data_IF_961382195880
#
_entry.id   IF_961382195880
#
_cell.length_a   1.000
_cell.length_b   1.000
_cell.length_c   1.000
_cell.angle_alpha   90.00
_cell.angle_beta   90.00
_cell.angle_gamma   90.00
#
_symmetry.space_group_name_H-M   'P 1'
#
loop_
_entity.id
_entity.type
_entity.pdbx_description
1 polymer ?
#
# COMPACT_ATOMS: atom_id res chain seq x y z
N UNK A 1 15.54 -62.74 -23.04
CA UNK A 1 15.24 -61.48 -23.87
C UNK A 1 14.69 -61.16 -22.61
N UNK A 2 14.51 -59.74 -22.56
CA UNK A 2 13.62 -58.68 -21.40
C UNK A 2 12.54 -58.42 -21.34
N UNK A 3 11.79 -58.18 -20.57
CA UNK A 3 10.67 -56.85 -20.50
C UNK A 3 10.10 -56.55 -19.15
N UNK A 4 11.12 -55.83 -18.44
CA UNK A 4 10.41 -54.78 -17.63
C UNK A 4 9.91 -53.44 -17.93
N UNK A 5 8.65 -53.36 -17.67
CA UNK A 5 7.84 -52.20 -17.70
C UNK A 5 8.16 -51.07 -16.77
N UNK A 6 7.97 -49.94 -16.92
CA UNK A 6 8.56 -49.05 -16.18
C UNK A 6 7.32 -48.39 -16.46
N UNK A 7 6.31 -47.67 -15.91
CA UNK A 7 4.87 -47.02 -16.09
C UNK A 7 5.88 -45.69 -15.24
N UNK A 8 5.81 -44.85 -16.18
CA UNK A 8 6.63 -43.49 -15.72
C UNK A 8 5.41 -42.49 -15.69
N UNK A 9 4.76 -42.11 -14.26
CA UNK A 9 3.88 -41.58 -14.26
C UNK A 9 4.05 -40.39 -13.92
N UNK A 10 3.84 -39.24 -15.13
CA UNK A 10 4.19 -38.09 -15.06
C UNK A 10 3.39 -37.38 -14.09
N UNK A 11 4.10 -36.81 -13.06
CA UNK A 11 3.49 -35.60 -11.88
C UNK A 11 3.32 -34.70 -12.81
N UNK A 12 2.34 -34.04 -13.26
CA UNK A 12 2.06 -32.81 -13.34
C UNK A 12 2.32 -32.03 -12.07
N UNK A 13 3.88 -30.71 -12.64
CA UNK A 13 3.77 -30.05 -11.50
C UNK A 13 2.96 -29.08 -11.86
N UNK A 14 1.75 -28.90 -10.67
CA UNK A 14 1.26 -28.00 -10.65
C UNK A 14 2.43 -26.57 -9.96
N UNK A 15 2.53 -25.94 -10.74
CA UNK A 15 3.21 -25.06 -10.34
C UNK A 15 2.48 -23.81 -10.10
N UNK A 16 2.24 -24.23 -8.39
CA UNK A 16 1.88 -22.83 -7.79
C UNK A 16 2.75 -21.68 -8.34
N UNK A 17 2.39 -20.51 -8.71
CA UNK A 17 2.45 -19.39 -9.09
C UNK A 17 2.64 -18.95 -7.53
N UNK A 18 3.38 -18.68 -6.65
CA UNK A 18 3.07 -17.82 -5.32
C UNK A 18 3.75 -16.66 -6.41
N UNK A 19 2.43 -16.56 -6.28
CA UNK A 19 1.97 -14.67 -6.67
C UNK A 19 2.46 -14.14 -5.24
N UNK A 20 3.76 -14.51 -5.39
CA UNK A 20 4.35 -12.85 -4.15
C UNK A 20 4.37 -11.81 -5.16
N UNK A 21 3.37 -11.37 -5.77
CA UNK A 21 3.06 -9.73 -6.17
C UNK A 21 4.16 -9.37 -5.76
N UNK A 22 4.99 -9.06 -6.62
CA UNK A 22 5.88 -7.92 -5.75
C UNK A 22 5.65 -6.60 -4.89
N UNK A 23 5.81 -6.26 -3.55
CA UNK A 23 5.20 -5.21 -3.19
C UNK A 23 5.83 -4.10 -3.59
N UNK A 24 4.93 -3.87 -5.03
CA UNK A 24 5.46 -2.38 -5.58
C UNK A 24 4.86 -0.92 -4.56
N UNK A 25 6.43 -0.71 -3.58
CA UNK A 25 6.17 0.11 -3.05
C UNK A 25 5.82 1.55 -4.05
N UNK A 26 4.78 1.71 -4.80
CA UNK A 26 4.43 2.87 -5.72
C UNK A 26 4.79 4.27 -4.20
N UNK A 27 5.84 4.67 -4.19
CA UNK A 27 6.11 5.45 -3.60
C UNK A 27 5.50 6.33 -3.17
N UNK A 28 4.18 6.30 -2.06
CA UNK A 28 3.30 7.07 -1.61
C UNK A 28 4.28 8.22 -0.93
N UNK A 29 4.07 9.47 -1.20
CA UNK A 29 4.42 10.35 -0.85
C UNK A 29 3.70 10.46 0.65
N UNK A 30 4.23 10.88 1.68
CA UNK A 30 3.60 10.96 3.17
C UNK A 30 4.15 12.03 3.95
N UNK A 31 3.78 13.15 4.36
CA UNK A 31 3.57 14.45 4.16
C UNK A 31 2.94 15.14 5.26
N UNK A 32 3.75 16.47 6.06
CA UNK A 32 3.14 17.08 6.95
C UNK A 32 2.73 18.48 6.58
N UNK A 33 3.28 19.03 5.47
CA UNK A 33 3.12 19.66 4.84
C UNK A 33 2.12 19.99 4.15
N UNK A 34 1.36 21.63 3.87
CA UNK A 34 0.74 21.68 3.13
C UNK A 34 1.16 22.53 1.44
N UNK A 35 2.22 22.75 1.67
CA UNK A 35 3.01 23.16 0.79
C UNK A 35 3.69 22.03 -0.22
N UNK A 36 3.34 20.60 0.11
CA UNK A 36 3.93 19.69 -0.74
C UNK A 36 2.47 18.88 -1.40
N UNK A 37 1.21 19.33 -1.78
CA UNK A 37 0.36 19.29 -1.82
C UNK A 37 -0.71 20.38 -2.66
N UNK A 38 0.35 21.51 -3.16
CA UNK A 38 -0.63 22.94 -3.54
C UNK A 38 -1.80 22.78 -4.84
N UNK A 39 -0.75 21.86 -5.66
CA UNK A 39 -1.26 21.47 -7.17
C UNK A 39 -2.08 19.98 -7.26
N UNK A 40 -2.43 19.45 -5.76
CA UNK A 40 -2.60 18.08 -6.44
C UNK A 40 -4.54 17.86 -6.04
N UNK A 41 -4.91 17.03 -6.56
CA UNK A 41 -6.33 16.77 -6.15
C UNK A 41 -6.29 16.01 -5.09
N UNK A 42 -7.46 16.46 -4.64
CA UNK A 42 -7.78 15.74 -2.87
C UNK A 42 -8.97 14.12 -3.31
N UNK A 43 -8.27 13.28 -3.54
CA UNK A 43 -9.54 11.74 -3.34
C UNK A 43 -10.11 11.78 -2.33
N UNK A 44 -9.59 11.80 -1.37
CA UNK A 44 -10.58 11.64 0.27
C UNK A 44 -9.79 11.89 1.50
N UNK A 45 -10.68 11.71 2.94
CA UNK A 45 -9.84 11.97 4.43
C UNK A 45 -10.56 10.99 5.14
N UNK A 46 -9.47 10.00 5.60
CA UNK A 46 -10.05 9.78 6.89
C UNK A 46 -8.92 9.67 8.20
N UNK A 47 -9.66 8.95 8.95
CA UNK A 47 -8.77 9.03 10.21
C UNK A 47 -7.91 7.98 10.96
N UNK A 48 -6.97 7.88 11.05
CA UNK A 48 -5.71 7.12 11.47
C UNK A 48 -5.59 7.20 13.14
N UNK A 49 -4.67 6.34 13.14
CA UNK A 49 -4.51 5.93 14.68
C UNK A 49 -2.97 6.18 14.68
N UNK A 50 -2.68 7.43 15.49
CA UNK A 50 -1.18 8.24 15.53
C UNK A 50 -0.23 6.98 15.81
N UNK A 51 -0.81 5.56 16.17
CA UNK A 51 0.21 4.75 17.28
C UNK A 51 0.60 3.65 15.68
N UNK A 52 -0.86 3.68 15.18
CA UNK A 52 -0.43 2.62 13.82
C UNK A 52 0.85 3.00 13.00
N UNK A 53 1.09 4.15 12.99
CA UNK A 53 2.05 4.88 11.86
C UNK A 53 3.46 5.14 12.13
N UNK A 54 3.76 4.43 13.60
CA UNK A 54 4.94 4.02 14.60
C UNK A 54 5.46 2.86 13.60
N UNK A 55 4.40 1.59 13.46
CA UNK A 55 4.61 0.00 13.03
C UNK A 55 5.03 0.52 11.38
N UNK A 56 6.33 -0.16 10.92
CA UNK A 56 6.38 -0.21 9.10
C UNK A 56 4.61 -1.08 8.83
N UNK A 57 4.17 -1.84 9.29
CA UNK A 57 2.86 -2.68 9.00
C UNK A 57 1.43 -1.36 8.71
N UNK A 58 1.50 -0.35 9.58
CA UNK A 58 0.70 0.84 9.70
C UNK A 58 1.06 1.41 8.85
N UNK A 59 2.07 1.85 8.41
CA UNK A 59 2.74 2.66 7.52
C UNK A 59 2.25 1.91 6.20
N UNK A 60 2.50 0.64 5.36
CA UNK A 60 2.36 -0.43 4.77
C UNK A 60 0.51 -0.13 4.39
N UNK A 61 0.15 -0.06 5.37
CA UNK A 61 -1.80 -0.32 5.38
C UNK A 61 -2.09 1.40 5.55
N UNK A 62 -0.99 2.08 5.47
CA UNK A 62 -1.84 3.86 4.98
C UNK A 62 -1.40 3.70 3.42
N UNK A 63 -0.33 3.16 3.44
CA UNK A 63 0.01 3.37 1.45
C UNK A 63 -0.51 2.24 0.78
N UNK A 64 -1.50 1.15 0.89
CA UNK A 64 -2.55 0.79 0.68
C UNK A 64 -3.28 1.01 0.25
N UNK A 65 -3.74 1.99 1.42
CA UNK A 65 -5.42 2.79 1.26
C UNK A 65 -5.21 3.79 0.38
N UNK A 66 -4.41 4.60 0.45
CA UNK A 66 -3.62 6.19 -0.36
C UNK A 66 -4.08 5.25 -1.98
N UNK A 67 -3.35 3.92 -2.16
CA UNK A 67 -3.32 3.40 -3.32
C UNK A 67 -4.77 3.24 -4.35
N UNK A 68 -5.15 2.07 -3.11
CA UNK A 68 -6.75 1.95 -3.40
C UNK A 68 -7.77 3.13 -3.60
N UNK A 69 -7.47 4.19 -2.75
CA UNK A 69 -8.12 5.43 -3.62
C UNK A 69 -7.34 6.12 -4.63
N UNK A 70 -6.86 5.62 -5.52
CA UNK A 70 -6.01 5.81 -6.31
C UNK A 70 -5.35 7.29 -6.44
N UNK A 71 -4.73 7.26 -4.62
CA UNK A 71 -3.44 8.86 -4.54
C UNK A 71 -2.50 8.37 -5.20
N UNK A 72 -1.07 8.94 -4.75
CA UNK A 72 0.07 9.12 -4.84
C UNK A 72 0.82 9.74 -3.65
N UNK A 73 0.05 10.91 -3.12
CA UNK A 73 0.67 11.56 -1.91
C UNK A 73 -0.63 11.60 -0.70
N UNK A 74 -0.35 11.54 0.23
CA UNK A 74 -0.92 11.64 1.68
C UNK A 74 -0.32 12.52 2.76
N UNK A 75 -1.05 13.83 2.81
CA UNK A 75 -0.68 14.77 4.19
C UNK A 75 -1.51 14.65 5.27
N UNK A 76 -0.75 14.09 6.46
CA UNK A 76 -1.03 13.81 7.62
C UNK A 76 -1.29 15.03 8.43
N UNK A 77 -2.64 15.51 9.32
CA UNK A 77 -3.36 16.78 10.00
C UNK A 77 -2.83 16.19 11.19
N UNK A 78 -2.25 16.06 12.36
CA UNK A 78 -2.27 15.81 13.79
C UNK A 78 -4.40 16.72 14.13
N UNK A 79 -5.07 16.07 14.91
CA UNK A 79 -6.26 16.10 15.34
C UNK A 79 -6.55 16.33 16.51
N UNK A 80 -5.69 17.65 17.15
CA UNK A 80 -5.55 17.26 18.55
C UNK A 80 -6.39 17.77 19.52
N UNK A 81 -7.45 17.54 19.29
CA UNK A 81 -8.43 17.79 20.15
C UNK A 81 -9.93 16.82 19.89
N UNK A 82 -9.13 15.57 19.15
CA UNK A 82 -10.06 14.19 19.30
C UNK A 82 -9.64 13.58 20.63
N UNK A 83 -10.67 12.57 21.16
CA UNK A 83 -10.41 11.72 22.28
C UNK A 83 -11.02 10.62 21.65
N UNK A 84 -10.13 9.37 21.44
CA UNK A 84 -8.75 9.43 21.48
C UNK A 84 -8.15 10.28 20.32
N UNK A 85 -6.60 10.77 20.58
CA UNK A 85 -5.74 11.75 19.65
C UNK A 85 -5.81 10.85 18.21
N UNK A 86 -6.30 11.70 17.17
CA UNK A 86 -6.37 10.62 16.17
C UNK A 86 -5.26 11.89 14.89
N UNK A 87 -4.94 11.39 14.01
CA UNK A 87 -4.61 11.51 12.57
C UNK A 87 -5.41 11.76 11.63
N UNK A 88 -5.79 13.13 10.59
CA UNK A 88 -6.26 12.90 9.90
C UNK A 88 -5.38 12.85 8.83
N UNK A 89 -5.67 11.80 7.49
CA UNK A 89 -4.68 11.26 6.57
C UNK A 89 -5.78 12.06 5.27
N UNK A 90 -5.46 13.18 4.55
CA UNK A 90 -5.74 13.75 3.52
C UNK A 90 -5.32 12.82 2.29
N UNK A 91 -5.93 12.35 1.58
CA UNK A 91 -5.70 11.23 0.23
C UNK A 91 -5.12 12.38 -0.94
N UNK A 92 -4.59 12.39 -1.83
CA UNK A 92 -4.25 13.42 -3.04
C UNK A 92 -3.53 12.66 -4.55
N UNK A 93 -4.35 13.17 -5.30
CA UNK A 93 -3.59 12.81 -6.49
C UNK A 93 -2.71 14.06 -7.10
N UNK A 94 -1.87 13.78 -6.93
CA UNK A 94 -0.35 14.52 -7.20
C UNK A 94 -0.10 14.76 -9.40
N UNK A 95 0.40 15.77 -9.68
CA UNK A 95 0.75 15.36 -11.03
C UNK A 95 2.40 15.11 -10.86
N UNK A 96 2.68 14.00 -11.58
CA UNK A 96 3.98 13.58 -11.39
C UNK A 96 4.63 14.45 -11.98
N UNK A 97 5.80 14.99 -11.58
CA UNK A 97 7.06 16.04 -11.79
C UNK A 97 7.47 15.90 -13.35
N UNK A 98 6.87 16.66 -14.17
CA UNK A 98 6.78 16.17 -15.44
C UNK A 98 8.61 16.93 -15.80
#
# INVERSE_FOLDING_TARGET
MKKTLIVASAIALLGACSSSAPEQNQGVMITEKSTDVVDCNILGVFNVDPQSLNSDNGKQELSQRVISLKGNAVQLIPLTTAEPELVSAHVYQCPEAS
#
